data_IF_220513139891
#
_entry.id   IF_220513139891
#
_cell.length_a   1.000
_cell.length_b   1.000
_cell.length_c   1.000
_cell.angle_alpha   90.00
_cell.angle_beta   90.00
_cell.angle_gamma   90.00
#
_symmetry.space_group_name_H-M   'P 1'
#
loop_
_entity.id
_entity.type
_entity.pdbx_description
1 polymer ?
#
# COMPACT_ATOMS: atom_id res chain seq x y z
N UNK A 1 -18.25 2.47 -20.10
CA UNK A 1 -17.52 2.95 -20.75
C UNK A 1 -17.09 3.83 -21.03
N UNK A 2 -16.17 4.28 -20.14
CA UNK A 2 -14.80 4.94 -19.97
C UNK A 2 -13.52 3.96 -19.99
N UNK A 3 -13.75 2.81 -20.56
CA UNK A 3 -12.66 1.69 -20.63
C UNK A 3 -11.72 1.79 -20.02
N UNK A 4 -12.01 1.87 -18.57
CA UNK A 4 -10.79 1.13 -17.54
C UNK A 4 -10.69 -0.25 -17.72
N UNK A 5 -8.91 -1.04 -17.14
CA UNK A 5 -9.35 -2.24 -17.33
C UNK A 5 -9.25 -2.65 -16.06
N UNK A 6 -9.00 -2.13 -14.56
CA UNK A 6 -9.10 -2.28 -13.77
C UNK A 6 -10.01 -1.32 -12.77
N UNK A 7 -10.21 -1.67 -11.50
CA UNK A 7 -10.28 -0.77 -10.29
C UNK A 7 -9.62 -0.83 -8.88
N UNK A 8 -8.72 0.35 -8.66
CA UNK A 8 -7.91 0.38 -7.54
C UNK A 8 -8.47 0.96 -6.52
N UNK A 9 -9.09 0.19 -5.28
CA UNK A 9 -9.65 1.27 -3.93
C UNK A 9 -8.08 1.28 -3.30
N UNK A 10 -8.07 2.90 -2.98
CA UNK A 10 -7.10 3.29 -1.75
C UNK A 10 -7.36 3.27 -0.94
N UNK A 11 -6.12 3.24 0.09
CA UNK A 11 -6.64 4.10 1.44
C UNK A 11 -7.81 3.40 2.32
N UNK A 12 -7.40 2.26 1.78
CA UNK A 12 -8.93 1.42 2.69
C UNK A 12 -8.57 1.11 4.52
N UNK A 13 -8.66 2.31 5.28
CA UNK A 13 -8.25 2.61 6.39
C UNK A 13 -9.53 2.30 7.39
N UNK A 14 -10.68 2.29 7.41
CA UNK A 14 -12.05 2.21 8.13
C UNK A 14 -12.52 0.55 7.49
N UNK A 15 -12.76 -0.33 8.42
CA UNK A 15 -13.79 -1.57 8.09
C UNK A 15 -14.50 -1.57 7.35
N UNK A 16 -15.84 -0.29 8.03
CA UNK A 16 -17.35 -0.28 7.79
C UNK A 16 -17.42 0.29 6.40
N UNK A 17 -16.38 2.14 6.24
CA UNK A 17 -16.32 2.15 4.90
C UNK A 17 -15.80 1.30 3.65
N UNK A 18 -14.85 0.68 4.31
CA UNK A 18 -13.61 -0.41 3.11
C UNK A 18 -14.51 -1.51 2.39
N UNK A 19 -15.43 -2.26 3.36
CA UNK A 19 -16.53 -2.71 3.48
C UNK A 19 -17.31 -2.32 2.07
N UNK A 20 -18.13 -1.57 1.97
CA UNK A 20 -18.62 -0.71 0.77
C UNK A 20 -18.37 -0.58 -0.08
N UNK A 21 -17.47 0.27 -0.44
CA UNK A 21 -16.64 0.94 -1.22
C UNK A 21 -16.08 -0.65 -1.88
N UNK A 22 -15.78 -1.84 -1.41
CA UNK A 22 -14.80 -2.79 -1.73
C UNK A 22 -16.04 -3.77 -2.68
N UNK A 23 -17.26 -3.80 -2.06
CA UNK A 23 -18.53 -4.41 -2.48
C UNK A 23 -18.95 -3.76 -3.55
N UNK A 24 -19.03 -2.18 -4.15
CA UNK A 24 -19.52 -1.07 -4.67
C UNK A 24 -18.10 -1.95 -5.97
N UNK A 25 -16.80 -1.57 -6.01
CA UNK A 25 -16.02 -2.23 -6.69
C UNK A 25 -16.44 -3.52 -7.60
N UNK A 26 -16.58 -4.83 -6.68
CA UNK A 26 -16.40 -5.76 -7.27
C UNK A 26 -17.79 -5.88 -8.33
N UNK A 27 -18.61 -5.30 -7.88
CA UNK A 27 -20.26 -5.92 -8.02
C UNK A 27 -19.91 -5.07 -9.91
N UNK A 28 -19.03 -4.24 -10.12
CA UNK A 28 -18.74 -3.51 -11.54
C UNK A 28 -17.83 -5.12 -12.38
N UNK A 29 -17.64 -5.85 -12.06
CA UNK A 29 -16.98 -7.38 -12.55
C UNK A 29 -16.25 -7.02 -13.68
N UNK A 30 -15.21 -5.93 -13.12
CA UNK A 30 -13.77 -5.40 -13.25
C UNK A 30 -13.19 -5.73 -12.27
N UNK A 31 -11.58 -6.37 -12.86
CA UNK A 31 -10.46 -6.61 -11.65
C UNK A 31 -10.30 -5.77 -10.58
N UNK A 32 -10.37 -5.68 -8.88
CA UNK A 32 -10.64 -5.10 -8.13
C UNK A 32 -9.06 -5.21 -7.29
N UNK A 33 -8.07 -4.22 -6.99
CA UNK A 33 -6.91 -4.33 -6.51
C UNK A 33 -7.17 -3.31 -5.37
N UNK A 34 -7.18 -3.66 -4.11
CA UNK A 34 -6.64 -3.52 -3.03
C UNK A 34 -5.58 -2.95 -1.77
N UNK A 35 -6.14 -1.47 -1.77
CA UNK A 35 -4.73 -0.78 -1.07
C UNK A 35 -5.18 -0.18 0.13
N UNK A 36 -4.50 -0.87 1.36
CA UNK A 36 -4.69 -0.51 2.37
C UNK A 36 -3.26 0.36 2.72
N UNK A 37 -4.17 1.96 4.00
CA UNK A 37 -2.97 2.59 4.34
C UNK A 37 -2.58 2.42 5.96
N UNK A 38 -1.30 2.24 6.21
CA UNK A 38 -0.89 1.54 7.54
C UNK A 38 0.18 2.67 7.80
N UNK A 39 0.31 2.85 9.66
CA UNK A 39 0.98 3.53 9.63
C UNK A 39 1.68 2.92 11.45
N UNK A 40 2.83 2.95 11.88
CA UNK A 40 3.29 2.84 12.92
C UNK A 40 3.22 3.23 14.20
N UNK A 41 2.93 2.89 15.09
CA UNK A 41 2.79 3.74 16.51
C UNK A 41 4.18 4.15 16.73
N UNK A 42 3.73 5.78 17.68
CA UNK A 42 4.78 6.07 17.47
C UNK A 42 6.47 5.97 18.76
N UNK A 43 5.86 4.95 19.54
CA UNK A 43 6.98 3.71 20.45
C UNK A 43 7.07 2.49 19.30
N UNK A 44 6.94 2.20 17.61
CA UNK A 44 6.80 1.54 16.51
C UNK A 44 6.84 0.04 17.09
N UNK A 45 5.94 -0.32 17.92
CA UNK A 45 5.62 -1.88 18.47
C UNK A 45 4.19 -2.07 17.76
N UNK A 46 3.38 -1.46 17.10
CA UNK A 46 2.07 -1.82 16.15
C UNK A 46 2.02 -1.09 15.61
N UNK A 47 1.27 -1.79 13.99
CA UNK A 47 1.17 -1.16 12.87
C UNK A 47 -0.90 -1.04 12.93
N UNK A 48 -1.19 0.29 12.93
CA UNK A 48 -1.96 1.23 12.94
C UNK A 48 -2.58 0.93 11.47
N UNK A 49 -3.94 0.89 11.08
CA UNK A 49 -4.43 1.88 10.00
C UNK A 49 -4.58 3.41 9.92
N UNK A 50 -4.15 3.33 8.85
CA UNK A 50 -3.25 4.92 8.81
C UNK A 50 -4.39 5.72 9.16
N UNK A 51 -4.15 7.19 9.77
CA UNK A 51 -5.28 7.74 10.71
C UNK A 51 -4.60 9.30 10.30
N UNK A 52 -5.47 10.42 10.80
CA UNK A 52 -5.02 12.04 10.75
C UNK A 52 -4.80 11.90 12.59
N UNK A 53 -3.66 12.86 12.64
CA UNK A 53 -2.78 13.01 13.93
C UNK A 53 -3.97 13.41 15.39
N UNK A 54 -4.99 13.98 14.49
CA UNK A 54 -6.71 14.11 15.59
C UNK A 54 -7.56 13.04 15.92
N UNK A 55 -7.57 11.91 15.06
CA UNK A 55 -8.51 11.12 14.81
C UNK A 55 -8.10 9.90 14.96
N UNK A 56 -7.56 9.01 16.49
CA UNK A 56 -7.71 7.47 16.23
C UNK A 56 -8.40 6.42 15.44
N UNK A 57 -7.32 5.76 15.08
CA UNK A 57 -7.85 4.30 14.18
C UNK A 57 -8.93 3.89 15.02
N UNK A 58 -10.07 3.32 13.99
CA UNK A 58 -11.40 2.81 14.48
C UNK A 58 -11.04 1.49 15.43
N UNK A 59 -10.44 0.72 14.44
CA UNK A 59 -9.91 -0.56 14.56
C UNK A 59 -8.31 -0.75 14.38
N UNK A 60 -7.46 -1.81 15.23
CA UNK A 60 -6.43 -2.34 14.73
C UNK A 60 -6.32 -2.94 13.18
N UNK A 61 -4.33 -2.58 12.34
CA UNK A 61 -4.56 -2.98 11.51
C UNK A 61 -4.67 -4.19 10.92
N UNK A 62 -4.44 -5.46 11.82
CA UNK A 62 -4.38 -6.72 11.96
C UNK A 62 -6.12 -7.20 11.82
N UNK A 63 -6.96 -6.23 12.18
CA UNK A 63 -8.09 -6.45 12.62
C UNK A 63 -9.08 -6.18 10.89
N UNK A 64 -8.38 -5.25 10.30
CA UNK A 64 -8.93 -4.47 9.03
C UNK A 64 -8.41 -5.10 8.23
N UNK A 65 -7.19 -5.68 8.17
CA UNK A 65 -6.83 -6.68 7.16
C UNK A 65 -7.44 -7.86 6.93
N UNK A 66 -7.74 -8.35 7.82
CA UNK A 66 -8.54 -9.64 8.20
C UNK A 66 -10.04 -9.58 7.75
N UNK A 67 -10.66 -8.65 8.50
CA UNK A 67 -12.08 -8.29 8.30
C UNK A 67 -12.33 -8.42 6.54
N UNK A 68 -11.60 -7.42 5.83
CA UNK A 68 -11.36 -7.21 4.48
C UNK A 68 -11.05 -7.84 3.40
N UNK A 69 -10.12 -8.94 3.72
CA UNK A 69 -9.11 -9.45 2.68
C UNK A 69 -9.99 -11.18 2.77
N UNK A 70 -11.52 -11.07 3.11
CA UNK A 70 -12.37 -12.21 3.05
C UNK A 70 -13.48 -11.70 2.03
N UNK A 71 -13.47 -10.58 1.67
CA UNK A 71 -14.19 -9.84 0.52
C UNK A 71 -13.74 -10.73 -1.00
N UNK A 72 -12.68 -10.95 -0.97
CA UNK A 72 -12.23 -10.95 -2.38
C UNK A 72 -11.31 -9.97 -3.46
N UNK A 73 -10.83 -9.90 -4.21
CA UNK A 73 -10.41 -8.79 -5.23
C UNK A 73 -9.35 -9.90 -5.61
N UNK A 74 -8.64 -9.07 -6.63
CA UNK A 74 -7.81 -10.11 -7.44
C UNK A 74 -5.87 -9.34 -6.71
N UNK A 75 -5.51 -8.40 -6.10
CA UNK A 75 -4.68 -8.09 -5.58
C UNK A 75 -4.77 -7.04 -4.56
N UNK A 76 -3.60 -7.44 -3.25
CA UNK A 76 -3.98 -6.44 -2.33
C UNK A 76 -2.45 -6.07 -1.84
N UNK A 77 -2.50 -5.30 -1.27
CA UNK A 77 -0.91 -4.38 -0.85
C UNK A 77 -1.11 -2.93 -0.02
N UNK A 78 -0.10 -2.64 0.29
CA UNK A 78 0.19 -1.66 0.81
C UNK A 78 0.38 -0.66 0.59
N UNK A 79 -0.09 1.05 0.13
CA UNK A 79 -0.05 2.19 -0.46
C UNK A 79 -0.30 3.37 0.41
N UNK A 80 -0.07 4.77 0.45
CA UNK A 80 0.18 5.46 1.23
C UNK A 80 0.44 5.60 2.98
N UNK A 81 1.69 4.31 2.69
CA UNK A 81 2.25 3.94 3.79
C UNK A 81 3.82 4.92 4.08
N UNK A 82 4.67 5.18 4.83
CA UNK A 82 5.82 5.14 5.04
C UNK A 82 6.71 4.37 4.69
N UNK A 83 8.19 4.64 3.63
CA UNK A 83 8.44 3.54 3.34
C UNK A 83 8.67 2.35 4.65
N UNK A 84 9.24 3.16 5.75
CA UNK A 84 9.58 2.34 6.38
C UNK A 84 8.40 1.81 7.12
N UNK A 85 7.51 2.48 7.21
CA UNK A 85 6.46 1.38 8.06
C UNK A 85 5.49 0.28 6.93
N UNK A 86 6.03 0.39 5.63
CA UNK A 86 5.46 -0.79 4.67
C UNK A 86 5.64 -2.48 4.97
N UNK A 87 6.88 -2.43 5.12
CA UNK A 87 7.53 -3.96 5.50
C UNK A 87 6.85 -4.50 6.86
N UNK A 88 6.28 -4.01 8.04
CA UNK A 88 5.73 -4.43 9.18
C UNK A 88 4.28 -4.35 8.67
N UNK A 89 3.46 -3.60 7.75
CA UNK A 89 2.05 -4.05 7.08
C UNK A 89 2.13 -4.64 6.18
N UNK A 90 3.14 -4.98 5.49
CA UNK A 90 3.32 -6.12 4.53
C UNK A 90 3.28 -7.63 5.15
N UNK A 91 3.91 -7.79 6.83
CA UNK A 91 4.16 -8.84 7.19
C UNK A 91 2.51 -9.20 8.02
N UNK A 92 1.80 -8.00 8.55
CA UNK A 92 0.42 -8.33 8.76
C UNK A 92 -0.52 -8.84 7.20
N UNK A 93 -0.31 -8.26 5.85
CA UNK A 93 -1.42 -8.93 4.93
C UNK A 93 -0.77 -10.15 4.88
N UNK A 94 0.25 -10.75 4.76
CA UNK A 94 0.70 -12.15 4.61
C UNK A 94 0.21 -13.22 5.18
N UNK A 95 -0.71 -13.09 6.32
CA UNK A 95 -1.51 -13.49 6.94
C UNK A 95 -2.67 -14.01 6.45
N UNK A 96 -3.21 -13.43 5.57
CA UNK A 96 -4.87 -12.98 5.47
C UNK A 96 -4.68 -12.94 3.72
N UNK A 97 -3.65 -12.63 3.26
CA UNK A 97 -3.76 -12.53 1.88
C UNK A 97 -2.50 -13.47 0.89
N UNK A 98 -3.11 -14.43 0.47
CA UNK A 98 -2.18 -15.12 -0.54
C UNK A 98 -2.10 -14.98 -1.97
N UNK A 99 -3.24 -14.15 -2.83
CA UNK A 99 -3.07 -13.32 -4.06
C UNK A 99 -1.89 -12.75 -4.15
N UNK A 100 -2.03 -11.94 -5.12
CA UNK A 100 -1.14 -11.20 -5.74
C UNK A 100 -0.78 -9.86 -4.81
N UNK A 101 0.44 -9.67 -4.96
CA UNK A 101 0.55 -8.33 -3.32
C UNK A 101 1.25 -7.57 -3.85
N UNK A 102 0.75 -6.25 -3.80
CA UNK A 102 1.00 -4.48 -4.35
C UNK A 102 1.84 -3.98 -3.07
N UNK A 103 2.34 -3.02 -3.65
CA UNK A 103 3.29 -2.24 -2.72
C UNK A 103 3.47 -0.90 -2.94
N UNK A 104 3.32 0.37 -2.88
CA UNK A 104 4.03 1.63 -3.41
C UNK A 104 3.77 2.81 -2.38
N UNK A 105 4.88 2.96 -1.46
CA UNK A 105 4.76 3.71 -0.48
C UNK A 105 5.12 5.36 -0.64
N UNK A 106 4.71 6.27 0.34
CA UNK A 106 5.27 7.34 -0.07
C UNK A 106 6.68 7.87 0.49
N UNK A 107 7.54 8.45 -0.13
CA UNK A 107 8.68 8.54 0.01
C UNK A 107 9.39 9.50 1.09
N UNK A 108 8.58 10.22 1.15
CA UNK A 108 8.87 12.07 2.21
C UNK A 108 7.43 12.02 2.94
N UNK A 109 7.95 13.07 3.56
CA UNK A 109 6.77 13.78 4.87
C UNK A 109 6.49 14.86 4.31
N UNK A 110 5.50 14.90 4.37
CA UNK A 110 4.35 16.69 3.60
C UNK A 110 4.57 17.22 4.87
N UNK A 111 4.74 18.29 4.12
CA UNK A 111 4.89 19.74 4.53
C UNK A 111 3.84 20.65 4.40
N UNK A 112 3.13 20.78 5.43
CA UNK A 112 1.57 21.88 5.48
C UNK A 112 2.14 23.21 5.68
N UNK A 113 1.69 24.57 4.72
CA UNK A 113 0.26 23.87 4.41
C UNK A 113 0.83 23.49 2.98
N UNK A 114 2.01 23.73 2.14
CA UNK A 114 1.46 23.42 1.21
C UNK A 114 2.41 21.57 0.35
N UNK A 115 2.00 21.38 -0.56
CA UNK A 115 2.27 20.24 -0.90
C UNK A 115 3.68 19.58 -1.17
N UNK A 116 4.57 20.02 -0.31
CA UNK A 116 6.18 19.95 -0.62
C UNK A 116 6.51 18.90 0.23
N UNK A 117 7.56 18.03 -0.72
CA UNK A 117 8.12 16.67 0.57
C UNK A 117 9.17 16.97 1.21
N UNK A 118 9.53 16.25 2.26
CA UNK A 118 10.66 17.10 3.25
C UNK A 118 11.06 15.45 2.93
N UNK A 119 12.32 14.99 3.20
CA UNK A 119 13.25 13.86 3.85
C UNK A 119 13.00 12.43 2.48
N UNK A 120 12.64 12.64 1.50
CA UNK A 120 12.23 12.12 0.30
C UNK A 120 13.63 11.15 0.39
N UNK A 121 13.03 10.06 0.24
CA UNK A 121 13.67 8.46 0.02
C UNK A 121 14.20 8.60 -1.17
N UNK A 122 15.83 8.57 -1.48
CA UNK A 122 16.53 8.47 -2.63
C UNK A 122 15.76 7.43 -3.73
N UNK A 123 15.72 7.24 -5.06
CA UNK A 123 15.84 6.48 -5.47
C UNK A 123 16.16 4.75 -5.52
N UNK A 124 17.23 5.36 -5.11
CA UNK A 124 18.01 4.21 -4.70
C UNK A 124 17.67 3.10 -3.62
N UNK A 125 17.41 4.04 -2.71
CA UNK A 125 17.08 3.44 -1.54
C UNK A 125 16.04 2.86 -1.53
N UNK A 126 15.14 3.76 -2.18
CA UNK A 126 13.70 2.92 -2.29
C UNK A 126 13.68 2.29 -3.49
N UNK A 127 14.15 1.90 -3.99
CA UNK A 127 14.53 0.38 -4.80
C UNK A 127 15.38 -0.81 -3.85
N UNK A 128 16.14 -0.37 -2.92
CA UNK A 128 16.31 -1.47 -2.27
C UNK A 128 14.88 -1.74 -1.11
N UNK A 129 14.41 -1.07 -0.84
CA UNK A 129 13.13 -1.38 0.04
C UNK A 129 12.30 -2.19 -0.48
N UNK A 130 12.28 -1.88 -2.01
CA UNK A 130 11.23 -2.46 -3.04
C UNK A 130 12.03 -4.20 -3.28
N UNK A 131 13.43 -4.26 -3.36
CA UNK A 131 13.56 -5.60 -3.56
C UNK A 131 13.37 -6.14 -2.34
N UNK A 132 13.71 -5.65 -1.12
CA UNK A 132 13.67 -6.45 -0.07
C UNK A 132 11.81 -6.65 0.24
N UNK A 133 11.25 -5.82 -0.13
CA UNK A 133 9.47 -6.39 -0.25
C UNK A 133 9.24 -7.64 -0.94
N UNK A 134 9.92 -7.27 -2.15
CA UNK A 134 9.37 -8.53 -3.08
C UNK A 134 10.36 -9.98 -2.64
N UNK A 135 11.57 -9.85 -2.04
CA UNK A 135 12.05 -10.99 -1.13
C UNK A 135 12.02 -12.11 -0.41
N UNK A 136 11.46 -10.70 0.41
CA UNK A 136 10.74 -11.01 1.96
C UNK A 136 9.18 -11.32 2.37
N UNK A 137 8.65 -10.48 1.25
CA UNK A 137 6.80 -10.79 1.27
C UNK A 137 6.13 -11.22 -0.15
N UNK A 138 7.01 -11.90 -1.02
CA UNK A 138 6.72 -12.17 -2.22
C UNK A 138 5.41 -10.98 -3.08
N UNK A 139 6.11 -9.51 -2.67
CA UNK A 139 5.47 -8.28 -3.92
C UNK A 139 5.66 -8.43 -4.76
N UNK A 140 4.71 -8.16 -5.79
CA UNK A 140 4.76 -8.64 -7.83
C UNK A 140 4.77 -7.57 -8.24
N UNK A 141 3.90 -6.29 -7.49
CA UNK A 141 3.03 -5.00 -7.88
C UNK A 141 3.43 -4.07 -7.10
N UNK A 142 4.45 -3.20 -7.92
CA UNK A 142 5.24 -2.33 -7.66
C UNK A 142 4.90 -0.49 -8.51
N UNK A 143 5.15 0.67 -7.73
CA UNK A 143 5.18 1.14 -7.75
C UNK A 143 5.40 2.88 -6.70
N UNK A 144 4.73 4.02 -6.57
CA UNK A 144 5.31 5.03 -6.08
C UNK A 144 4.53 6.21 -5.85
N UNK A 145 4.13 6.63 -4.36
CA UNK A 145 3.02 7.12 -4.01
C UNK A 145 3.30 8.70 -3.52
N UNK A 146 2.78 9.44 -2.61
CA UNK A 146 3.44 10.74 -2.36
C UNK A 146 5.34 10.68 -2.38
N UNK A 147 5.62 11.80 -3.10
CA UNK A 147 6.58 12.27 -3.04
C UNK A 147 7.97 11.25 -4.03
N UNK A 148 7.52 10.64 -4.67
CA UNK A 148 8.06 9.35 -5.58
C UNK A 148 7.68 10.47 -6.98
N UNK A 149 8.93 10.71 -7.77
CA UNK A 149 9.06 11.16 -9.02
C UNK A 149 9.47 10.28 -9.67
N UNK A 150 9.74 10.82 -11.27
CA UNK A 150 10.14 9.72 -12.09
C UNK A 150 11.69 9.37 -12.51
N UNK A 151 12.59 9.52 -11.42
CA UNK A 151 13.67 9.03 -10.86
C UNK A 151 13.23 7.62 -10.37
N UNK A 152 12.77 7.46 -9.42
CA UNK A 152 12.35 6.39 -8.32
C UNK A 152 11.65 5.10 -9.64
N UNK A 153 11.03 5.94 -10.33
CA UNK A 153 10.58 4.73 -11.26
C UNK A 153 11.41 4.29 -12.62
N UNK A 154 12.54 5.26 -13.00
CA UNK A 154 12.93 4.56 -13.92
C UNK A 154 14.12 3.92 -12.82
N UNK A 155 14.44 3.86 -11.97
CA UNK A 155 15.88 2.91 -11.06
C UNK A 155 14.83 1.84 -10.58
N UNK A 156 13.57 2.14 -10.56
CA UNK A 156 12.59 0.34 -10.34
C UNK A 156 12.61 -0.30 -11.98
N UNK A 157 12.62 0.44 -12.90
CA UNK A 157 12.49 -0.27 -14.37
C UNK A 157 13.90 -0.91 -14.66
N UNK A 158 14.62 -0.10 -13.84
CA UNK A 158 16.34 -0.85 -14.49
C UNK A 158 16.74 -2.05 -13.51
N UNK A 159 16.60 -1.81 -11.99
CA UNK A 159 17.19 -2.86 -11.40
C UNK A 159 15.96 -4.30 -10.81
N UNK A 160 14.58 -3.89 -11.69
CA UNK A 160 13.61 -4.77 -11.14
C UNK A 160 13.70 -5.82 -12.47
N UNK A 161 13.20 -6.97 -12.27
CA UNK A 161 13.17 -8.22 -13.62
C UNK A 161 11.83 -7.78 -14.34
N UNK A 162 11.12 -7.71 -15.29
CA UNK A 162 10.17 -7.22 -16.34
C UNK A 162 9.25 -7.57 -15.94
N UNK A 163 9.11 -9.10 -15.54
CA UNK A 163 7.97 -10.01 -14.99
C UNK A 163 8.24 -10.59 -13.61
N UNK A 164 8.17 -10.46 -12.82
CA UNK A 164 8.27 -11.14 -11.39
C UNK A 164 7.76 -12.48 -11.15
N UNK A 165 8.25 -13.51 -10.70
CA UNK A 165 8.11 -14.93 -10.60
C UNK A 165 6.46 -14.68 -9.79
N UNK A 166 5.52 -15.33 -10.23
CA UNK A 166 4.41 -15.73 -9.10
C UNK A 166 4.68 -16.72 -8.38
#
# INVERSE_FOLDING_TARGET
EAGVDLIIVEMMRDIENAKLVIKAALSVGLPVWIGYSAMMSENRKSVHAWYWKNKLPTSGFDELVESISTLGGDAAGIMHSQVRDTAPALEILDRYWSGPKLAYAETGELEKPDWNFKEICSPEEYATEIESWINNYGVQIVGGCCGTGPEHIRILKDRLPRYLPG
#
